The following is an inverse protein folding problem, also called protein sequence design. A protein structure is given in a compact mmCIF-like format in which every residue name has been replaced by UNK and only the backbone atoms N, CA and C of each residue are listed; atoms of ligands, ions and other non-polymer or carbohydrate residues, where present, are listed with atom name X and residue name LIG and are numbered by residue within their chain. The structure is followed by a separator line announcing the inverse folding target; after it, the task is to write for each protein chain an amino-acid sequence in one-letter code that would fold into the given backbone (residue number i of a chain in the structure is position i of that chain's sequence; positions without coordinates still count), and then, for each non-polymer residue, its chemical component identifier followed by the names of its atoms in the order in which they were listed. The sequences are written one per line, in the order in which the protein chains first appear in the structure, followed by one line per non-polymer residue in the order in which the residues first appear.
data_IF_970319822517
#
_entry.id   IF_970319822517
#
_cell.length_a   1.000
_cell.length_b   1.000
_cell.length_c   1.000
_cell.angle_alpha   90.00
_cell.angle_beta   90.00
_cell.angle_gamma   90.00
#
_symmetry.space_group_name_H-M   'P 1'
#
loop_
_entity.id
_entity.type
_entity.pdbx_description
1 polymer ?
#
# COMPACT_ATOMS: atom_id res chain seq x y z
N UNK A 1 -5.47 -11.37 9.76
CA UNK A 1 -4.44 -9.73 9.29
C UNK A 1 -6.01 -9.27 8.65
N UNK A 2 -5.97 -8.12 8.65
CA UNK A 2 -7.06 -7.12 7.79
C UNK A 2 -6.73 -6.34 6.74
N UNK A 3 -5.60 -6.80 5.46
CA UNK A 3 -5.00 -5.56 5.10
C UNK A 3 -5.26 -6.22 3.42
N UNK A 4 -5.79 -4.68 2.90
CA UNK A 4 -5.55 -4.75 1.24
C UNK A 4 -4.58 -4.07 0.52
N UNK A 5 -3.73 -4.56 -0.42
CA UNK A 5 -2.68 -3.79 -0.98
C UNK A 5 -3.17 -3.75 -2.40
N UNK A 6 -2.86 -2.51 -3.19
CA UNK A 6 -3.78 -2.27 -4.24
C UNK A 6 -2.59 -1.74 -5.18
N UNK A 7 -2.47 -1.90 -6.34
CA UNK A 7 -2.02 -1.13 -7.44
C UNK A 7 -2.37 0.42 -7.28
N UNK A 8 -3.69 0.90 -7.62
CA UNK A 8 -4.82 1.19 -7.97
C UNK A 8 -5.74 1.28 -7.07
N UNK A 9 -6.82 2.16 -7.29
CA UNK A 9 -8.08 2.23 -6.93
C UNK A 9 -8.96 2.87 -7.62
N UNK A 10 -9.26 2.18 -8.81
CA UNK A 10 -10.48 2.75 -9.50
C UNK A 10 -11.72 2.51 -8.73
N UNK A 11 -12.24 3.01 -7.63
CA UNK A 11 -13.50 2.93 -7.26
C UNK A 11 -14.32 1.72 -7.68
N UNK A 12 -14.85 2.54 -9.01
CA UNK A 12 -16.22 1.98 -9.62
C UNK A 12 -15.68 0.32 -10.25
N UNK A 13 -14.10 0.09 -10.40
CA UNK A 13 -13.36 -1.30 -11.47
C UNK A 13 -13.02 -2.11 -10.06
N UNK A 14 -12.97 -2.14 -9.08
CA UNK A 14 -12.52 -2.92 -8.07
C UNK A 14 -13.76 -3.04 -6.81
N UNK A 15 -14.40 -4.14 -7.76
CA UNK A 15 -15.50 -4.32 -6.76
C UNK A 15 -15.29 -5.00 -5.21
N UNK A 16 -14.13 -6.17 -5.46
CA UNK A 16 -14.03 -6.86 -5.04
C UNK A 16 -13.50 -6.14 -3.14
N UNK A 17 -12.37 -4.65 -3.58
CA UNK A 17 -12.24 -3.82 -2.49
C UNK A 17 -13.21 -2.76 -1.67
N UNK A 18 -14.46 -2.55 -2.60
CA UNK A 18 -15.27 -1.99 -2.15
C UNK A 18 -16.37 -2.36 -1.39
N UNK A 19 -16.17 -3.91 -1.47
CA UNK A 19 -17.37 -4.89 -0.89
C UNK A 19 -16.22 -5.19 0.84
N UNK A 20 -15.13 -5.32 0.62
CA UNK A 20 -14.16 -6.13 1.93
C UNK A 20 -14.40 -4.54 2.86
N UNK A 21 -14.23 -2.75 2.35
CA UNK A 21 -14.95 -1.93 2.87
C UNK A 21 -16.26 -1.96 3.45
N UNK A 22 -17.05 -2.17 2.60
CA UNK A 22 -18.49 -2.40 3.22
C UNK A 22 -18.34 -3.38 4.44
N UNK A 23 -18.08 -4.11 4.19
CA UNK A 23 -18.01 -5.40 5.10
C UNK A 23 -17.31 -5.26 6.70
N UNK A 24 -16.28 -3.64 6.72
CA UNK A 24 -16.00 -3.12 8.03
C UNK A 24 -17.40 -3.00 8.46
N UNK A 25 -17.86 -1.84 8.13
CA UNK A 25 -19.16 -1.26 8.81
C UNK A 25 -20.38 -0.90 7.87
N UNK A 26 -21.53 -1.24 7.95
CA UNK A 26 -22.65 -0.35 7.28
C UNK A 26 -22.05 1.51 6.66
N UNK A 27 -21.55 1.93 7.50
CA UNK A 27 -21.53 3.55 7.10
C UNK A 27 -19.62 3.77 7.14
N UNK A 28 -18.74 3.12 7.07
CA UNK A 28 -17.57 2.97 7.74
C UNK A 28 -16.67 4.45 7.87
N UNK A 29 -16.61 4.74 8.91
CA UNK A 29 -15.16 5.79 9.26
C UNK A 29 -14.16 5.60 8.57
N UNK A 30 -13.57 6.52 7.85
CA UNK A 30 -12.45 6.15 7.15
C UNK A 30 -11.08 7.44 7.14
N UNK A 31 -10.20 6.66 7.67
CA UNK A 31 -9.02 7.87 8.40
C UNK A 31 -8.19 7.44 7.00
N UNK A 32 -8.13 8.70 5.69
CA UNK A 32 -7.60 8.95 4.74
C UNK A 32 -5.96 9.49 5.60
N UNK A 33 -5.27 9.14 4.82
CA UNK A 33 -3.62 9.50 5.16
C UNK A 33 -2.74 9.25 4.36
N UNK A 34 -2.23 10.59 3.65
CA UNK A 34 -1.60 10.67 2.40
C UNK A 34 0.21 10.85 2.92
N UNK A 35 0.80 10.73 1.90
CA UNK A 35 2.49 10.73 2.06
C UNK A 35 3.14 11.78 2.35
N UNK A 36 2.12 13.37 2.54
CA UNK A 36 2.57 14.40 3.17
C UNK A 36 1.32 15.18 2.93
N UNK A 37 1.44 16.79 3.87
CA UNK A 37 0.59 17.62 4.35
C UNK A 37 0.09 18.01 2.68
N UNK A 38 -1.82 17.90 2.47
CA UNK A 38 -2.02 18.58 1.42
C UNK A 38 -2.40 20.01 1.62
N UNK A 39 -1.82 20.67 1.27
CA UNK A 39 -1.71 22.06 1.80
C UNK A 39 -3.14 22.94 0.95
N UNK A 40 -3.87 22.71 -0.34
CA UNK A 40 -4.70 22.92 -0.33
C UNK A 40 -6.10 22.61 -0.35
N UNK A 41 -6.41 21.05 -0.07
CA UNK A 41 -6.80 20.38 0.32
C UNK A 41 -7.36 19.56 -0.82
N UNK A 42 -6.60 19.77 -1.72
CA UNK A 42 -7.11 19.47 -3.58
C UNK A 42 -7.25 17.67 -3.40
N UNK A 43 -6.23 17.27 -2.74
CA UNK A 43 -6.28 15.42 -2.79
C UNK A 43 -7.35 14.97 -1.72
N UNK A 44 -7.47 15.55 -0.64
CA UNK A 44 -8.69 14.99 0.09
C UNK A 44 -9.82 15.20 -0.59
N UNK A 45 -10.58 16.44 -1.35
CA UNK A 45 -11.34 16.95 -1.85
C UNK A 45 -12.19 15.96 -2.96
N UNK A 46 -10.66 15.83 -4.16
CA UNK A 46 -10.75 14.72 -4.75
C UNK A 46 -10.79 13.39 -4.31
N UNK A 47 -10.12 13.13 -2.82
CA UNK A 47 -10.68 11.59 -2.19
C UNK A 47 -11.73 11.59 -1.96
N UNK A 48 -12.74 12.14 -1.54
CA UNK A 48 -14.20 12.84 -1.06
C UNK A 48 -15.16 12.50 -2.19
N UNK A 49 -14.34 13.07 -3.32
CA UNK A 49 -15.28 12.41 -4.14
C UNK A 49 -15.80 11.38 -4.79
N UNK A 50 -14.13 10.73 -4.38
CA UNK A 50 -14.20 9.37 -5.57
C UNK A 50 -14.83 8.31 -4.52
N UNK A 51 -15.14 8.42 -3.14
CA UNK A 51 -14.94 8.06 -2.10
C UNK A 51 -17.06 8.18 -2.20
N UNK A 52 -17.32 8.95 -2.60
CA UNK A 52 -18.60 9.19 -2.73
C UNK A 52 -19.38 8.45 -3.93
N UNK A 53 -19.05 8.14 -4.93
CA UNK A 53 -19.38 7.55 -6.26
C UNK A 53 -19.46 6.14 -5.45
N UNK A 54 -19.22 5.53 -4.54
CA UNK A 54 -19.35 4.06 -3.46
C UNK A 54 -20.27 4.30 -2.49
N UNK A 55 -20.68 5.76 -2.01
CA UNK A 55 -21.17 5.58 -0.93
C UNK A 55 -20.52 5.92 0.21
N UNK A 56 -19.51 6.11 0.03
CA UNK A 56 -18.75 5.85 1.41
C UNK A 56 -18.55 7.66 1.68
N UNK A 57 -19.12 7.96 3.31
CA UNK A 57 -19.15 9.93 3.14
C UNK A 57 -18.39 10.15 4.58
N UNK A 58 -18.05 9.24 5.15
CA UNK A 58 -17.59 9.69 6.77
C UNK A 58 -15.69 9.26 6.05
N UNK A 59 -15.33 10.37 5.94
CA UNK A 59 -14.02 10.54 5.35
C UNK A 59 -13.32 11.86 6.78
N UNK A 60 -12.08 11.12 6.57
CA UNK A 60 -11.61 12.06 7.81
C UNK A 60 -10.14 12.23 7.24
N UNK A 61 -9.86 13.62 6.91
CA UNK A 61 -7.97 13.29 6.71
C UNK A 61 -7.23 13.55 7.95
N UNK A 62 -6.20 12.50 7.70
CA UNK A 62 -5.41 12.52 8.94
C UNK A 62 -3.84 13.05 8.39
N UNK A 63 -3.48 13.82 8.96
CA UNK A 63 -2.15 14.74 8.58
C UNK A 63 -0.70 13.71 9.15
N UNK A 64 0.21 12.89 8.74
CA UNK A 64 1.53 12.69 9.48
C UNK A 64 2.94 13.80 9.24
N UNK A 65 2.34 14.31 8.19
CA UNK A 65 3.86 15.55 8.01
C UNK A 65 3.66 16.89 8.50
N UNK A 66 3.67 17.94 7.69
CA UNK A 66 3.76 19.18 8.79
C UNK A 66 2.40 19.51 9.99
N UNK A 67 1.23 18.99 9.55
CA UNK A 67 0.19 19.55 10.27
C UNK A 67 0.07 18.09 11.22
N UNK A 68 0.88 17.70 11.81
CA UNK A 68 0.98 16.20 12.62
C UNK A 68 0.13 16.26 13.53
N UNK A 69 -1.28 15.62 13.90
CA UNK A 69 -1.46 15.74 15.02
C UNK A 69 -1.90 14.04 15.88
N UNK A 70 -0.82 14.41 17.18
CA UNK A 70 -0.87 13.29 17.79
C UNK A 70 -1.80 12.68 18.53
N UNK A 71 -3.04 13.49 19.11
CA UNK A 71 -4.06 13.35 19.63
C UNK A 71 -4.39 12.36 18.40
N UNK A 72 -4.92 12.78 16.92
CA UNK A 72 -5.55 12.13 15.98
C UNK A 72 -5.28 10.81 15.75
N UNK A 73 -3.88 10.77 15.55
CA UNK A 73 -3.40 9.82 15.71
C UNK A 73 -3.14 8.60 16.32
N UNK A 74 -3.67 8.81 17.95
CA UNK A 74 -3.98 8.50 18.73
C UNK A 74 -4.92 7.71 19.13
N UNK A 75 -6.26 8.23 18.37
CA UNK A 75 -7.23 7.37 18.27
C UNK A 75 -7.79 6.56 16.75
N UNK A 76 -6.68 6.56 15.50
CA UNK A 76 -6.44 5.77 14.74
C UNK A 76 -7.51 4.39 14.59
N UNK A 77 -7.32 4.07 15.89
CA UNK A 77 -7.90 2.60 15.83
C UNK A 77 -9.22 2.45 16.38
N UNK A 78 -10.14 4.31 16.15
CA UNK A 78 -11.19 4.24 16.75
C UNK A 78 -12.16 3.80 15.07
N UNK A 79 -11.27 4.26 14.10
CA UNK A 79 -11.69 4.27 12.50
C UNK A 79 -12.37 2.74 12.10
N UNK A 80 -13.31 2.46 11.15
CA UNK A 80 -13.61 0.95 10.32
C UNK A 80 -12.13 0.92 9.81
N UNK A 81 -11.90 2.30 9.04
CA UNK A 81 -11.18 1.92 7.70
C UNK A 81 -9.53 2.68 7.58
N UNK A 82 -8.52 2.02 7.98
CA UNK A 82 -7.44 2.90 7.65
C UNK A 82 -6.58 3.25 5.72
N UNK A 83 -6.68 4.41 5.31
CA UNK A 83 -6.18 4.33 3.81
C UNK A 83 -5.33 5.12 3.96
N UNK A 84 -4.18 4.17 3.16
CA UNK A 84 -2.73 4.61 2.76
C UNK A 84 -2.98 4.91 1.45
N UNK A 85 -2.56 6.22 1.39
CA UNK A 85 -3.16 6.87 -0.02
C UNK A 85 -2.00 6.91 -1.24
N UNK A 86 -1.84 7.01 -2.06
CA UNK A 86 -0.79 6.81 -3.24
C UNK A 86 -0.06 7.98 -2.94
N UNK A 87 1.44 7.47 -3.71
CA UNK A 87 2.44 8.91 -3.15
C UNK A 87 3.66 8.30 -3.41
N UNK A 88 4.14 9.54 -2.79
CA UNK A 88 6.13 9.11 -2.62
C UNK A 88 6.05 8.26 -2.05
N UNK A 89 6.62 6.83 -2.20
CA UNK A 89 6.86 5.46 -0.96
C UNK A 89 7.88 5.99 0.21
N UNK A 90 8.95 6.84 -0.46
CA UNK A 90 10.19 7.55 0.23
C UNK A 90 9.68 8.15 1.19
N UNK A 91 8.98 9.76 0.66
CA UNK A 91 8.23 10.55 1.78
C UNK A 91 7.77 9.82 2.63
N UNK A 92 6.57 9.04 2.31
CA UNK A 92 5.43 8.12 2.74
C UNK A 92 5.96 7.31 3.55
N UNK A 93 7.27 6.82 3.90
CA UNK A 93 8.38 5.73 4.78
C UNK A 93 8.35 6.92 5.95
N UNK A 94 9.25 8.29 5.31
CA UNK A 94 9.64 8.97 5.91
C UNK A 94 8.86 9.63 7.62
N UNK A 95 7.42 9.99 7.06
CA UNK A 95 7.23 10.68 7.82
C UNK A 95 6.28 9.93 8.23
N UNK A 96 5.70 8.36 8.18
CA UNK A 96 5.31 7.39 8.63
C UNK A 96 6.12 6.86 9.64
N UNK A 97 7.67 6.87 9.93
CA UNK A 97 8.89 6.25 11.00
C UNK A 97 8.35 7.69 12.02
N UNK A 98 8.40 9.53 11.57
CA UNK A 98 8.26 10.31 12.31
C UNK A 98 7.22 10.68 13.11
N UNK A 99 6.19 10.08 12.62
CA UNK A 99 4.20 10.51 13.05
C UNK A 99 4.23 8.65 14.13
N UNK A 100 5.33 7.76 13.96
CA UNK A 100 5.27 6.63 14.85
C UNK A 100 4.30 5.50 14.43
N UNK A 101 3.78 6.02 13.37
CA UNK A 101 2.44 5.44 12.45
C UNK A 101 2.33 3.84 12.56
N UNK A 102 3.61 2.96 12.67
CA UNK A 102 3.54 1.32 12.32
C UNK A 102 3.47 0.72 13.47
N UNK A 103 2.76 1.54 14.80
CA UNK A 103 2.58 1.14 16.23
C UNK A 103 1.30 1.69 15.89
N UNK A 104 0.63 2.65 15.38
CA UNK A 104 -0.77 2.91 15.44
C UNK A 104 -1.65 2.01 14.64
N UNK A 105 -0.90 1.42 13.55
CA UNK A 105 -1.67 0.52 12.72
C UNK A 105 -1.43 -0.83 12.54
N UNK A 106 -0.35 -1.16 13.61
CA UNK A 106 -0.15 -2.41 14.62
C UNK A 106 -1.45 -2.73 15.48
N UNK A 107 -1.96 -1.35 16.29
CA UNK A 107 -3.05 -1.11 17.02
C UNK A 107 -3.89 -1.50 16.28
N UNK A 108 -4.41 -0.88 15.18
CA UNK A 108 -5.88 -1.18 14.46
C UNK A 108 -5.78 -2.31 13.60
N UNK A 109 -5.04 -2.78 13.47
CA UNK A 109 -4.82 -4.49 13.24
C UNK A 109 -5.65 -5.11 14.64
N UNK A 110 -4.65 -5.29 15.49
CA UNK A 110 -5.52 -5.52 16.51
C UNK A 110 -6.73 -5.81 16.91
N UNK A 111 -7.28 -4.20 16.91
CA UNK A 111 -8.56 -4.12 16.70
C UNK A 111 -9.60 -4.64 16.23
N UNK A 112 -8.61 -5.19 15.23
CA UNK A 112 -9.32 -5.69 13.91
C UNK A 112 -9.93 -4.97 12.82
N UNK A 113 -9.31 -3.68 12.44
CA UNK A 113 -9.61 -2.66 11.68
C UNK A 113 -8.73 -2.84 10.26
N UNK A 114 -9.69 -2.72 9.30
CA UNK A 114 -9.67 -3.18 8.15
C UNK A 114 -7.93 -2.08 7.28
N UNK A 115 -7.33 -2.50 6.91
CA UNK A 115 -6.25 -1.07 6.34
C UNK A 115 -6.50 -1.64 4.77
N UNK A 116 -6.56 -0.37 4.14
CA UNK A 116 -6.52 -0.38 2.27
C UNK A 116 -5.45 0.77 2.25
N UNK A 117 -4.28 0.21 1.73
CA UNK A 117 -3.15 0.48 1.16
C UNK A 117 -2.94 0.66 -0.30
N UNK A 118 -2.51 1.86 -0.71
CA UNK A 118 -2.41 2.03 -2.68
C UNK A 118 -1.70 2.37 -2.30
N UNK A 119 -0.36 1.85 -3.68
CA UNK A 119 0.56 2.52 -4.75
C UNK A 119 1.70 2.38 -3.68
N UNK A 120 1.99 4.20 -3.39
CA UNK A 120 2.95 4.44 -2.45
C UNK A 120 2.47 3.59 -0.80
N UNK A 121 1.73 4.00 -0.71
CA UNK A 121 1.02 3.52 0.74
C UNK A 121 1.16 1.83 1.10
N UNK A 122 0.79 1.03 -0.17
CA UNK A 122 1.09 -0.41 -0.11
C UNK A 122 2.44 -0.80 0.23
N UNK A 123 3.62 0.05 -0.46
CA UNK A 123 4.83 -0.04 -0.63
C UNK A 123 5.32 -0.02 0.83
N UNK A 124 4.66 1.15 1.90
CA UNK A 124 4.80 1.12 2.78
C UNK A 124 4.84 -0.05 4.05
N UNK A 125 3.27 -0.55 3.84
CA UNK A 125 3.28 -1.95 4.56
C UNK A 125 3.96 -2.96 4.25
N UNK A 126 5.08 -2.90 3.15
CA UNK A 126 6.52 -3.76 2.73
C UNK A 126 7.14 -4.16 3.88
N UNK A 127 8.12 -4.82 3.90
CA UNK A 127 9.52 -4.53 4.72
C UNK A 127 10.60 -3.71 3.89
N UNK A 128 10.32 -3.17 2.81
CA UNK A 128 11.31 -2.23 2.05
C UNK A 128 10.48 -1.47 1.21
N UNK A 129 10.77 0.00 0.70
CA UNK A 129 10.52 0.66 -0.07
C UNK A 129 11.44 0.53 -1.23
N UNK A 130 12.72 -0.02 -1.22
CA UNK A 130 13.86 0.31 -2.52
C UNK A 130 13.24 -0.02 -3.47
N UNK A 131 12.19 -0.84 -4.00
CA UNK A 131 11.91 -1.58 -4.99
C UNK A 131 11.57 -0.37 -6.10
N UNK A 132 10.62 0.66 -5.60
CA UNK A 132 10.39 1.87 -6.30
C UNK A 132 11.94 2.46 -6.80
N UNK A 133 12.85 2.78 -6.50
CA UNK A 133 14.04 2.90 -6.73
C UNK A 133 14.52 2.69 -7.63
N UNK A 134 14.16 1.46 -8.04
CA UNK A 134 14.72 0.22 -9.62
C UNK A 134 14.13 1.47 -10.91
N UNK A 135 13.48 2.33 -10.80
CA UNK A 135 13.34 2.89 -11.62
C UNK A 135 14.42 4.21 -12.38
N UNK A 136 14.88 4.68 -11.28
CA UNK A 136 16.13 5.78 -11.62
C UNK A 136 17.68 5.30 -11.07
N UNK A 137 17.73 4.01 -10.57
CA UNK A 137 19.07 3.27 -10.08
C UNK A 137 19.40 1.88 -11.04
N UNK A 138 20.36 1.53 -10.55
CA UNK A 138 20.58 0.43 -10.74
C UNK A 138 20.37 -0.56 -9.69
N UNK A 139 20.33 -1.69 -9.82
CA UNK A 139 19.95 -2.73 -8.72
C UNK A 139 21.40 -2.55 -7.97
N UNK A 140 22.33 -3.10 -8.59
CA UNK A 140 23.48 -2.84 -7.33
C UNK A 140 23.66 -1.55 -6.13
N UNK A 141 23.33 -0.40 -6.87
CA UNK A 141 23.00 0.74 -5.97
C UNK A 141 21.89 0.73 -5.04
N UNK A 142 20.91 0.30 -5.53
CA UNK A 142 19.81 -0.23 -4.57
C UNK A 142 20.06 -1.42 -3.28
N UNK A 143 20.07 -2.10 -4.02
CA UNK A 143 20.65 -3.85 -2.54
C UNK A 143 21.73 -3.12 -1.64
N UNK A 144 22.73 -2.47 -2.09
CA UNK A 144 23.85 -1.69 -1.15
C UNK A 144 23.08 -0.68 -0.47
N UNK A 145 21.86 0.02 -0.69
CA UNK A 145 21.36 1.03 0.17
C UNK A 145 20.25 0.61 0.48
N UNK A 146 19.72 -0.77 0.69
CA UNK A 146 18.83 -1.05 0.86
C UNK A 146 18.01 -1.14 2.43
N UNK A 147 19.15 -1.06 2.91
CA UNK A 147 19.02 -1.07 5.23
C UNK A 147 18.11 0.12 4.84
N UNK A 148 18.49 1.02 4.44
CA UNK A 148 18.09 2.46 4.98
C UNK A 148 16.75 2.59 4.59
N UNK A 149 16.56 2.08 3.67
CA UNK A 149 14.63 2.36 3.43
C UNK A 149 13.70 0.98 3.77
N UNK A 150 14.39 0.31 5.11
CA UNK A 150 13.36 -0.62 5.66
C UNK A 150 12.07 0.25 5.92
N UNK A 151 10.88 0.00 5.56
CA UNK A 151 9.32 0.43 6.00
C UNK A 151 8.94 -0.73 7.26
N UNK A 152 7.80 -0.75 7.28
CA UNK A 152 6.45 -0.91 8.49
C UNK A 152 6.50 -2.78 8.75
N UNK A 153 7.17 -3.41 7.19
CA UNK A 153 6.74 -4.98 7.36
C UNK A 153 5.79 -5.57 7.97
N UNK A 154 4.56 -5.56 7.35
CA UNK A 154 3.15 -5.96 7.92
C UNK A 154 3.22 -7.02 7.00
N UNK A 155 3.27 -7.08 5.56
CA UNK A 155 3.69 -8.72 5.16
C UNK A 155 5.51 -9.11 5.18
N UNK A 156 5.28 -10.11 4.49
CA UNK A 156 6.99 -10.51 4.07
C UNK A 156 7.83 -10.29 2.83
N UNK A 157 6.73 -9.83 1.99
CA UNK A 157 7.15 -9.79 0.70
C UNK A 157 6.58 -8.23 0.21
N UNK A 158 7.52 -8.01 -1.13
CA UNK A 158 7.68 -6.11 -1.35
C UNK A 158 6.75 -6.39 -2.60
N UNK A 159 5.64 -5.84 -2.79
CA UNK A 159 4.62 -5.10 -3.99
C UNK A 159 5.46 -3.89 -4.56
N UNK A 160 5.22 -4.80 -5.83
CA UNK A 160 5.50 -3.67 -7.12
C UNK A 160 3.99 -3.00 -7.70
N UNK A 161 3.43 -2.59 -7.56
CA UNK A 161 2.47 -1.56 -8.49
C UNK A 161 2.43 -1.10 -9.90
N UNK A 162 2.05 -1.41 -10.60
CA UNK A 162 1.54 -0.92 -11.92
C UNK A 162 2.64 -1.36 -12.98
N UNK A 163 2.58 -2.83 -12.57
CA UNK A 163 3.38 -3.87 -13.44
C UNK A 163 3.15 -3.35 -14.67
N UNK A 164 2.00 -3.19 -14.83
CA UNK A 164 1.36 -3.02 -16.59
C UNK A 164 1.80 -2.09 -17.57
N UNK A 165 2.37 -0.85 -16.63
CA UNK A 165 2.51 0.30 -17.09
C UNK A 165 4.24 0.15 -17.04
N UNK A 166 4.94 -1.02 -17.22
CA UNK A 166 6.38 -0.90 -17.34
C UNK A 166 7.06 -1.65 -18.47
N UNK A 167 8.18 -1.61 -18.84
CA UNK A 167 9.00 -2.15 -19.53
C UNK A 167 9.63 -3.23 -19.43
N UNK A 168 9.70 -4.40 -20.34
CA UNK A 168 10.10 -5.69 -19.74
C UNK A 168 11.79 -5.40 -19.54
N UNK A 169 12.59 -4.32 -19.88
CA UNK A 169 14.19 -3.95 -19.38
C UNK A 169 13.89 -3.60 -17.80
N UNK A 170 12.72 -3.18 -17.53
CA UNK A 170 12.71 -3.11 -15.62
C UNK A 170 12.23 -4.30 -14.95
N UNK A 171 11.42 -5.20 -15.97
CA UNK A 171 11.14 -6.72 -14.85
C UNK A 171 12.12 -7.14 -14.80
N UNK A 172 13.29 -7.32 -15.82
CA UNK A 172 14.61 -7.96 -15.60
C UNK A 172 15.14 -7.54 -14.50
N UNK A 173 15.50 -5.79 -14.47
CA UNK A 173 15.92 -5.51 -12.78
C UNK A 173 15.31 -6.20 -11.85
N UNK A 174 14.05 -6.25 -11.46
CA UNK A 174 13.10 -6.99 -10.66
C UNK A 174 13.30 -8.12 -10.52
N UNK A 175 13.63 -8.69 -11.67
CA UNK A 175 14.10 -10.35 -11.37
C UNK A 175 15.24 -10.62 -10.53
N UNK A 176 16.37 -9.67 -11.04
CA UNK A 176 17.57 -9.63 -10.75
C UNK A 176 17.57 -8.73 -8.89
N UNK A 177 16.78 -7.65 -8.80
CA UNK A 177 16.74 -7.69 -7.43
C UNK A 177 16.08 -8.69 -5.84
N UNK A 178 15.49 -9.11 -7.06
CA UNK A 178 14.36 -10.53 -6.06
C UNK A 178 15.58 -11.01 -5.50
N UNK A 179 16.47 -11.65 -6.52
CA UNK A 179 17.64 -12.59 -6.45
C UNK A 179 18.48 -11.98 -5.33
N UNK A 180 19.43 -10.68 -6.18
CA UNK A 180 20.24 -10.17 -4.79
C UNK A 180 19.83 -9.70 -3.66
N UNK A 181 18.38 -9.21 -3.46
CA UNK A 181 18.45 -8.67 -2.45
C UNK A 181 17.65 -9.65 -1.40
N UNK A 182 17.37 -11.23 -1.91
CA UNK A 182 16.74 -11.97 -1.43
C UNK A 182 15.08 -12.04 -1.12
N UNK A 183 14.77 -11.08 -1.64
CA UNK A 183 13.33 -11.10 -0.90
C UNK A 183 12.33 -11.78 -2.00
N UNK A 184 10.92 -11.56 -1.85
CA UNK A 184 9.77 -12.14 -2.75
C UNK A 184 9.50 -10.82 -3.20
N UNK A 185 8.85 -10.63 -5.03
CA UNK A 185 8.29 -9.55 -5.17
C UNK A 185 6.90 -9.92 -5.60
N UNK A 186 6.10 -9.20 -5.30
CA UNK A 186 4.67 -9.56 -6.03
C UNK A 186 4.32 -8.23 -6.53
N UNK A 187 4.04 -8.67 -7.55
CA UNK A 187 3.79 -7.53 -8.78
C UNK A 187 2.39 -7.29 -9.04
N UNK A 188 2.20 -6.04 -9.23
CA UNK A 188 0.46 -6.39 -9.37
C UNK A 188 -0.08 -5.42 -10.90
N UNK A 189 -0.87 -5.90 -11.29
CA UNK A 189 -1.25 -5.08 -12.56
C UNK A 189 -2.44 -3.76 -12.09
N UNK A 190 -2.51 -3.08 -12.94
CA UNK A 190 -3.69 -1.61 -12.56
C UNK A 190 -4.72 -2.76 -12.35
N UNK A 191 -5.79 -2.16 -11.37
CA UNK A 191 -6.45 -3.15 -10.97
C UNK A 191 -6.42 -4.17 -10.13
N UNK A 192 -5.13 -4.61 -9.70
CA UNK A 192 -5.08 -5.25 -8.61
C UNK A 192 -5.05 -5.40 -7.35
N UNK A 193 -5.36 -6.30 -6.87
CA UNK A 193 -5.52 -5.92 -5.16
C UNK A 193 -5.11 -7.38 -4.49
N UNK A 194 -4.41 -7.32 -3.24
CA UNK A 194 -3.96 -8.85 -2.48
C UNK A 194 -5.03 -8.44 -1.06
N UNK A 195 -5.68 -9.03 -0.61
CA UNK A 195 -6.50 -9.41 0.69
C UNK A 195 -5.17 -10.86 1.35
N UNK A 196 -4.35 -9.74 1.84
CA UNK A 196 -3.58 -10.60 3.17
C UNK A 196 -4.67 -10.70 4.13
N UNK A 197 -4.58 -12.07 4.01
CA UNK A 197 -5.06 -13.25 5.69
C UNK A 197 -3.80 -13.49 6.64
N UNK A 198 -2.31 -13.03 6.37
CA UNK A 198 -1.48 -13.41 7.06
C UNK A 198 -0.21 -12.35 6.51
N UNK A 199 0.88 -12.74 7.10
CA UNK A 199 2.14 -11.99 7.27
C UNK A 199 2.54 -12.62 5.24
N UNK A 200 2.44 -13.61 5.12
CA UNK A 200 2.90 -14.45 4.51
C UNK A 200 2.09 -14.85 3.24
N UNK A 201 0.60 -14.96 3.72
CA UNK A 201 -0.35 -15.38 2.73
C UNK A 201 -1.61 -14.36 2.65
N UNK A 202 -1.87 -14.09 0.73
CA UNK A 202 -3.03 -13.49 0.59
C UNK A 202 -3.55 -14.42 -0.80
N UNK A 203 -4.98 -13.51 -0.57
CA UNK A 203 -5.64 -14.00 -1.99
C UNK A 203 -5.87 -12.54 -2.97
N UNK A 204 -5.99 -12.75 -3.98
CA UNK A 204 -5.97 -11.30 -5.06
C UNK A 204 -7.14 -11.60 -5.43
N UNK A 205 -7.15 -10.11 -6.43
CA UNK A 205 -7.89 -9.67 -7.77
C UNK A 205 -7.11 -9.40 -8.81
N UNK A 206 -7.80 -9.35 -9.95
CA UNK A 206 -6.73 -9.18 -10.91
C UNK A 206 -5.21 -10.02 -11.23
N UNK A 207 -4.40 -9.38 -12.12
CA UNK A 207 -3.50 -10.18 -12.44
C UNK A 207 -1.93 -9.90 -11.34
N UNK A 208 -1.38 -10.74 -11.19
CA UNK A 208 -0.40 -10.53 -9.97
C UNK A 208 0.51 -11.71 -10.57
N UNK A 209 2.01 -10.81 -10.50
CA UNK A 209 3.13 -11.43 -10.83
C UNK A 209 3.49 -11.86 -9.64
N UNK A 210 4.43 -13.54 -9.22
CA UNK A 210 5.48 -13.38 -8.08
C UNK A 210 6.57 -13.86 -9.00
N UNK A 211 7.83 -13.01 -7.88
CA UNK A 211 9.16 -13.28 -8.60
C UNK A 211 9.86 -13.64 -7.02
N UNK A 212 11.14 -14.69 -7.40
CA UNK A 212 11.41 -15.34 -6.23
C UNK A 212 12.54 -15.77 -6.63
N UNK A 213 13.94 -15.41 -5.85
CA UNK A 213 15.38 -15.73 -6.52
C UNK A 213 15.79 -15.52 -7.94
N UNK A 214 15.34 -14.64 -8.41
CA UNK A 214 15.70 -14.27 -10.04
C UNK A 214 14.64 -14.77 -10.86
N UNK A 215 13.20 -15.74 -10.42
CA UNK A 215 12.50 -16.42 -11.38
C UNK A 215 11.26 -15.81 -11.03
N UNK A 216 10.34 -16.30 -11.87
CA UNK A 216 8.98 -15.60 -12.52
C UNK A 216 8.03 -17.62 -11.68
N UNK A 217 8.20 -17.40 -10.45
CA UNK A 217 7.05 -18.43 -10.00
C UNK A 217 5.59 -18.58 -9.87
N UNK A 218 4.97 -17.41 -10.18
CA UNK A 218 3.57 -17.39 -10.09
C UNK A 218 3.02 -16.66 -11.43
N UNK A 219 2.03 -16.36 -12.31
CA UNK A 219 1.14 -15.50 -12.52
C UNK A 219 0.11 -15.95 -12.79
N UNK A 220 -0.74 -15.27 -12.23
CA UNK A 220 -2.21 -15.63 -12.05
C UNK A 220 -3.08 -14.27 -12.12
N UNK A 221 -4.06 -14.81 -12.96
CA UNK A 221 -5.14 -13.73 -13.40
C UNK A 221 -6.32 -14.51 -12.89
N UNK A 222 -6.93 -13.78 -11.75
CA UNK A 222 -8.20 -14.25 -11.51
C UNK A 222 -9.13 -12.96 -12.16
N UNK A 223 -10.09 -13.36 -12.77
CA UNK A 223 -11.81 -12.93 -13.49
C UNK A 223 -11.64 -12.12 -12.31
N UNK A 224 -12.57 -10.95 -12.15
CA UNK A 224 -13.47 -10.36 -11.10
C UNK A 224 -15.01 -10.88 -10.91
#
# INVERSE_FOLDING_TARGET
MNLILTSDFPFTANVAVVDRIRAAAAAPRIAWIPPFTDKDGGQFAEAGRRFGEVSFTELEHIDIDEDLDQVQLAYLHEFDVIYLSAGDPVRFRYNAIRAGLAGRLRQCVSHGRLIVAVSGGALLLTPNVSLFRLESESVEQVVATRGRFSAIGAVSYEVLPHVSRRETGFIDKVLRYSNEAGTDVVALADGAALFATSRDVFEHVGTVTRYRRGEIIATDAHAE
#
